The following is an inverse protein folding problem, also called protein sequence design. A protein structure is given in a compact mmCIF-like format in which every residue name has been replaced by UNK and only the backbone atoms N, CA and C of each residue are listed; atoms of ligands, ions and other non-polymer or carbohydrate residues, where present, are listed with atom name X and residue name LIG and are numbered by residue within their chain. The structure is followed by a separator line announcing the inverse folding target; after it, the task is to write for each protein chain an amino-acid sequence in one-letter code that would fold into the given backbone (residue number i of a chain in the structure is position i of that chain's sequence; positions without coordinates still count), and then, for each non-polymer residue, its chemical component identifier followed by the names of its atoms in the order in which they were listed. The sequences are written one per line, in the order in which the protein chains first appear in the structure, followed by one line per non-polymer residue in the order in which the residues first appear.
data_IF_741127049804
#
_entry.id   IF_741127049804
#
_cell.length_a   1.000
_cell.length_b   1.000
_cell.length_c   1.000
_cell.angle_alpha   90.00
_cell.angle_beta   90.00
_cell.angle_gamma   90.00
#
_symmetry.space_group_name_H-M   'P 1'
#
loop_
_entity.id
_entity.type
_entity.pdbx_description
1 polymer ?
#
# COMPACT_ATOMS: atom_id res chain seq x y z
N UNK A 1 -5.33 42.26 84.85
CA UNK A 1 -5.22 42.27 83.61
C UNK A 1 -4.59 41.27 82.82
N UNK A 2 -5.51 40.04 82.07
CA UNK A 2 -4.86 38.61 82.11
C UNK A 2 -4.72 38.46 80.23
N UNK A 3 -3.41 38.59 79.57
CA UNK A 3 -2.91 38.86 78.71
C UNK A 3 -3.18 37.55 78.36
N UNK A 4 -4.26 36.77 76.98
CA UNK A 4 -4.54 35.77 76.52
C UNK A 4 -3.43 35.67 75.64
N UNK A 5 -3.16 34.61 75.42
CA UNK A 5 -1.94 34.01 74.00
C UNK A 5 -2.60 33.41 73.49
N UNK A 6 -2.63 33.61 71.93
CA UNK A 6 -3.55 33.35 70.72
C UNK A 6 -2.32 32.29 70.32
N UNK A 7 -2.39 30.86 70.30
CA UNK A 7 -1.81 30.00 69.16
C UNK A 7 -2.04 30.05 67.93
N UNK A 8 -0.92 30.15 66.96
CA UNK A 8 -1.57 29.74 65.61
C UNK A 8 -0.94 28.96 64.97
N UNK A 9 -1.97 27.92 64.74
CA UNK A 9 -1.72 26.60 64.17
C UNK A 9 -1.47 26.98 62.65
N UNK A 10 -0.12 26.28 62.18
CA UNK A 10 0.45 26.17 60.90
C UNK A 10 -0.06 25.56 60.26
N UNK A 11 -1.06 24.82 59.66
CA UNK A 11 -1.50 23.87 58.73
C UNK A 11 -0.22 23.16 57.46
N UNK A 12 0.63 22.60 57.84
CA UNK A 12 1.45 22.15 56.80
C UNK A 12 0.33 21.32 55.51
N UNK A 13 0.13 22.44 54.83
CA UNK A 13 -0.57 21.78 53.39
C UNK A 13 0.70 20.50 52.49
N UNK A 14 0.52 19.23 53.18
CA UNK A 14 1.26 18.41 51.76
C UNK A 14 0.46 18.39 50.53
N UNK A 15 0.87 18.93 50.07
CA UNK A 15 0.50 18.84 48.32
C UNK A 15 1.11 17.40 47.84
N UNK A 16 0.19 16.93 47.91
CA UNK A 16 0.88 15.53 46.98
C UNK A 16 0.47 15.67 45.32
N UNK A 17 2.55 15.22 45.46
CA UNK A 17 2.85 14.86 43.87
C UNK A 17 2.22 14.22 43.03
N UNK A 18 1.55 14.10 41.51
CA UNK A 18 0.94 13.86 41.10
C UNK A 18 2.29 12.50 41.08
N UNK A 19 1.71 11.18 41.56
CA UNK A 19 3.17 10.18 41.34
C UNK A 19 3.19 9.88 39.17
N UNK A 20 4.66 10.14 39.17
CA UNK A 20 5.17 9.96 38.01
C UNK A 20 4.38 8.92 37.52
N UNK A 21 3.16 8.34 36.25
CA UNK A 21 3.15 7.36 35.92
C UNK A 21 3.96 6.32 35.47
N UNK A 22 3.94 5.46 35.66
CA UNK A 22 4.25 4.08 35.42
C UNK A 22 4.52 4.21 33.88
N UNK A 23 5.97 4.39 33.26
CA UNK A 23 5.61 4.57 31.79
C UNK A 23 5.06 3.51 31.20
N UNK A 24 3.72 3.99 30.59
CA UNK A 24 2.91 2.98 30.28
C UNK A 24 3.40 2.78 28.66
N UNK A 25 3.39 1.50 28.52
CA UNK A 25 4.14 0.99 27.22
C UNK A 25 3.66 1.87 25.78
N UNK A 26 4.58 1.54 25.23
CA UNK A 26 4.13 2.37 23.90
C UNK A 26 3.00 2.34 23.19
N UNK A 27 2.26 3.40 22.26
CA UNK A 27 1.74 2.70 21.88
C UNK A 27 1.80 1.71 20.43
N UNK A 28 0.99 0.60 20.10
CA UNK A 28 1.46 -0.13 19.41
C UNK A 28 -0.34 0.09 18.05
N UNK A 29 0.64 0.26 16.73
CA UNK A 29 -0.19 -0.14 15.24
C UNK A 29 -0.19 -0.63 14.55
N UNK A 30 -1.25 -1.38 14.32
CA UNK A 30 -0.72 -2.43 13.68
C UNK A 30 -1.16 -2.48 11.81
N UNK A 31 -0.18 -2.80 10.98
CA UNK A 31 -1.02 -2.95 9.90
C UNK A 31 -0.71 -4.69 9.18
N UNK A 32 -1.26 -4.54 7.53
CA UNK A 32 -1.36 -6.19 7.16
C UNK A 32 -0.78 -6.22 5.62
N UNK A 33 -0.06 -4.82 5.15
CA UNK A 33 0.04 -4.92 3.60
C UNK A 33 1.71 -3.90 3.83
N UNK A 34 2.23 -3.94 2.47
CA UNK A 34 3.83 -3.28 2.65
C UNK A 34 3.16 -1.49 2.68
N UNK A 35 2.06 -1.35 1.84
CA UNK A 35 1.42 0.06 1.94
C UNK A 35 1.08 1.23 3.23
N UNK A 36 0.16 -0.19 3.77
CA UNK A 36 -0.01 0.40 5.09
C UNK A 36 1.08 0.95 6.20
N UNK A 37 1.90 -0.16 5.95
CA UNK A 37 3.34 -0.60 7.03
C UNK A 37 4.09 0.71 6.49
N UNK A 38 4.58 1.24 4.80
CA UNK A 38 5.49 2.21 5.06
C UNK A 38 4.91 3.43 5.15
N UNK A 39 3.44 3.44 4.70
CA UNK A 39 2.53 4.62 5.11
C UNK A 39 2.80 5.15 6.94
N UNK A 40 2.20 3.96 7.33
CA UNK A 40 2.42 4.41 8.67
C UNK A 40 3.60 4.69 9.43
N UNK A 41 4.81 4.17 9.17
CA UNK A 41 5.96 3.99 9.34
C UNK A 41 6.78 5.54 9.17
N UNK A 42 6.59 6.09 8.31
CA UNK A 42 6.52 6.97 7.64
C UNK A 42 5.78 8.40 8.32
N UNK A 43 4.73 8.35 8.87
CA UNK A 43 3.46 9.30 9.54
C UNK A 43 4.41 9.26 11.00
N UNK A 44 4.52 8.23 11.60
CA UNK A 44 4.66 8.30 13.34
C UNK A 44 6.14 8.09 13.29
N UNK A 45 7.27 8.60 12.36
CA UNK A 45 8.79 8.47 12.71
C UNK A 45 9.03 9.76 13.59
N UNK A 46 9.88 9.81 14.63
CA UNK A 46 9.93 10.46 15.77
C UNK A 46 9.23 10.16 16.68
N UNK A 47 7.97 9.55 16.65
CA UNK A 47 6.98 9.01 18.12
C UNK A 47 7.42 8.23 18.75
N UNK A 48 6.87 8.02 19.87
CA UNK A 48 6.68 6.89 20.56
C UNK A 48 6.36 5.63 20.22
N UNK A 49 4.89 6.25 18.55
CA UNK A 49 4.60 5.21 18.17
C UNK A 49 5.20 4.11 17.48
N UNK A 50 4.94 2.64 17.88
CA UNK A 50 5.72 1.33 17.17
C UNK A 50 4.46 1.31 15.97
N UNK A 51 5.00 0.36 15.39
CA UNK A 51 4.06 0.06 13.62
C UNK A 51 4.58 -1.16 13.85
N UNK A 52 3.63 -2.18 13.41
CA UNK A 52 4.39 -3.52 13.17
C UNK A 52 3.14 -4.05 12.24
N UNK A 53 4.33 -4.78 11.07
CA UNK A 53 3.46 -5.17 9.97
C UNK A 53 3.12 -6.90 10.66
N UNK A 54 1.95 -7.22 10.31
CA UNK A 54 1.25 -8.74 10.56
C UNK A 54 0.86 -9.75 9.15
N UNK A 55 2.06 -10.72 8.80
CA UNK A 55 3.29 -10.89 9.62
C UNK A 55 4.54 -9.95 9.36
N UNK A 56 5.46 -10.18 10.36
CA UNK A 56 6.82 -9.25 10.16
C UNK A 56 7.26 -8.93 8.59
N UNK A 57 7.05 -9.87 7.82
CA UNK A 57 8.01 -10.70 6.69
C UNK A 57 6.92 -10.11 5.53
N UNK A 58 5.82 -9.61 5.97
CA UNK A 58 4.71 -9.82 5.18
C UNK A 58 4.07 -10.89 4.90
N UNK A 59 2.70 -11.07 3.66
CA UNK A 59 1.85 -12.11 3.51
C UNK A 59 1.35 -11.66 2.18
N UNK A 60 1.03 -12.12 1.19
CA UNK A 60 0.38 -12.11 0.00
C UNK A 60 -1.30 -11.71 0.97
N UNK A 61 -2.25 -10.70 0.27
CA UNK A 61 -3.29 -10.50 1.19
C UNK A 61 -4.45 -10.89 1.00
N UNK A 62 -4.11 -12.22 -0.26
CA UNK A 62 -4.88 -13.28 -0.27
C UNK A 62 -4.70 -14.71 0.08
N UNK A 63 -3.81 -14.59 1.08
CA UNK A 63 -3.16 -15.91 2.31
C UNK A 63 -3.16 -15.09 3.70
N UNK A 64 -3.47 -14.33 3.90
CA UNK A 64 -3.20 -13.19 5.00
C UNK A 64 -4.43 -13.95 6.17
N UNK A 65 -5.44 -14.26 5.50
CA UNK A 65 -6.45 -14.75 6.69
C UNK A 65 -6.33 -15.57 6.89
N UNK A 66 -5.74 -17.10 6.13
CA UNK A 66 -5.08 -18.30 6.65
C UNK A 66 -3.81 -18.28 7.54
N UNK A 67 -3.44 -17.34 7.05
CA UNK A 67 -2.05 -17.33 8.22
C UNK A 67 -2.52 -16.52 9.51
N UNK A 68 -3.12 -15.82 9.51
CA UNK A 68 -3.72 -15.39 11.18
C UNK A 68 -4.63 -16.52 11.61
N UNK A 69 -5.85 -16.82 10.86
CA UNK A 69 -6.56 -18.02 11.80
C UNK A 69 -5.42 -19.30 12.09
N UNK A 70 -4.36 -19.64 11.95
CA UNK A 70 -3.88 -21.15 12.04
C UNK A 70 -2.76 -20.52 12.98
N UNK A 71 -2.58 -19.18 13.43
CA UNK A 71 -1.70 -18.60 14.20
C UNK A 71 -2.10 -17.86 15.08
N UNK A 72 -3.53 -17.66 15.49
CA UNK A 72 -4.10 -16.92 16.01
C UNK A 72 -3.86 -16.71 17.79
N UNK A 73 -3.42 -17.70 18.14
CA UNK A 73 -3.15 -18.09 19.86
C UNK A 73 -1.90 -17.58 19.80
N UNK A 74 -0.69 -17.21 19.07
CA UNK A 74 0.52 -16.55 19.06
C UNK A 74 0.72 -14.95 18.79
N UNK A 75 -0.72 -14.85 18.11
CA UNK A 75 -0.87 -13.49 17.97
C UNK A 75 -1.76 -12.74 18.71
N UNK A 76 -2.61 -13.19 19.51
CA UNK A 76 -3.51 -12.90 20.69
C UNK A 76 -2.75 -11.93 21.09
N UNK A 77 -2.03 -11.96 22.05
CA UNK A 77 -1.12 -10.69 22.62
C UNK A 77 -0.55 -9.57 21.86
N UNK A 78 -0.26 -9.68 20.73
CA UNK A 78 -0.22 -8.79 20.05
C UNK A 78 -1.46 -7.73 19.86
N UNK A 79 -2.10 -8.47 19.45
CA UNK A 79 -3.35 -7.86 19.12
C UNK A 79 -4.48 -7.28 20.01
N UNK A 80 -4.40 -8.14 21.38
CA UNK A 80 -4.85 -7.37 22.90
C UNK A 80 -3.55 -6.16 23.11
N UNK A 81 -2.03 -5.99 22.96
CA UNK A 81 -1.61 -4.52 23.09
C UNK A 81 -1.74 -3.98 22.14
N UNK A 82 -2.42 -3.86 20.98
CA UNK A 82 -2.40 -3.18 20.21
C UNK A 82 -3.12 -1.72 20.23
N UNK A 83 -3.09 -0.42 19.97
CA UNK A 83 -4.23 0.42 20.17
C UNK A 83 -5.17 0.75 18.56
N UNK A 84 -4.44 0.31 17.23
CA UNK A 84 -5.04 0.54 16.53
C UNK A 84 -4.76 -0.39 14.93
N UNK A 85 -5.26 -0.50 14.14
CA UNK A 85 -5.06 -1.03 13.03
C UNK A 85 -5.26 -0.42 11.66
N UNK A 86 -4.44 -0.17 10.64
CA UNK A 86 -4.54 0.05 9.76
C UNK A 86 -5.12 -0.66 8.68
N UNK A 87 -6.38 -0.08 8.39
CA UNK A 87 -6.74 -1.25 7.59
C UNK A 87 -7.18 -1.05 6.17
N UNK A 88 -7.68 -1.35 4.93
CA UNK A 88 -8.00 -1.45 3.99
C UNK A 88 -9.13 -2.03 3.54
N UNK A 89 -9.95 -2.19 4.50
CA UNK A 89 -11.64 -3.04 4.02
C UNK A 89 -12.29 -2.91 3.92
N UNK A 90 -13.00 -1.49 3.60
CA UNK A 90 -14.14 -1.04 2.82
C UNK A 90 -13.35 -0.59 1.28
N UNK A 91 -12.25 -0.62 0.99
CA UNK A 91 -11.76 -1.08 -0.64
C UNK A 91 -11.34 -2.25 -0.75
N UNK A 92 -11.12 -3.17 0.27
CA UNK A 92 -10.58 -4.68 -0.31
C UNK A 92 -11.08 -5.28 1.27
N UNK A 93 -12.78 -5.91 0.96
CA UNK A 93 -13.29 -6.79 1.64
C UNK A 93 -12.42 -7.96 2.17
N UNK A 94 -11.46 -8.85 1.38
CA UNK A 94 -10.49 -9.85 2.04
C UNK A 94 -9.73 -9.13 2.84
N UNK A 95 -9.22 -8.00 3.22
CA UNK A 95 -8.30 -7.50 4.24
C UNK A 95 -8.99 -8.00 5.60
N UNK A 96 -8.26 -9.36 6.22
CA UNK A 96 -8.54 -9.97 7.37
C UNK A 96 -8.69 -9.13 8.63
N UNK A 97 -7.15 -8.21 8.52
CA UNK A 97 -6.73 -7.65 10.05
C UNK A 97 -6.90 -7.09 11.02
N UNK A 98 -8.13 -6.07 10.74
CA UNK A 98 -8.96 -5.90 11.67
C UNK A 98 -9.79 -6.34 12.45
N UNK A 99 -10.77 -7.17 11.50
CA UNK A 99 -11.62 -8.06 12.24
C UNK A 99 -10.92 -9.36 12.94
N UNK A 100 -9.83 -9.53 12.74
CA UNK A 100 -8.87 -10.76 14.01
C UNK A 100 -8.67 -9.84 14.81
N UNK A 101 -7.98 -8.71 14.66
CA UNK A 101 -7.58 -8.03 15.83
C UNK A 101 -8.87 -7.75 17.01
N UNK A 102 -10.18 -6.85 16.46
CA UNK A 102 -10.88 -6.76 17.32
C UNK A 102 -11.72 -7.91 17.98
N UNK A 103 -11.64 -9.26 17.26
CA UNK A 103 -12.04 -10.30 18.33
C UNK A 103 -11.30 -10.69 19.48
N UNK A 104 -10.01 -10.09 19.64
CA UNK A 104 -9.27 -10.27 20.65
C UNK A 104 -9.24 -9.48 21.29
N UNK A 105 -9.27 -7.83 20.94
CA UNK A 105 -9.42 -7.00 21.52
C UNK A 105 -10.45 -5.90 20.89
N UNK A 106 -11.69 -5.89 21.65
CA UNK A 106 -12.42 -4.70 21.06
C UNK A 106 -12.65 -3.42 21.06
N UNK A 107 -11.24 -2.86 21.86
CA UNK A 107 -11.33 -1.46 22.10
C UNK A 107 -10.20 -1.02 20.84
N UNK A 108 -9.58 -2.24 19.66
CA UNK A 108 -8.68 -1.50 19.23
C UNK A 108 -9.45 -0.59 17.78
N UNK A 109 -8.49 0.62 17.74
CA UNK A 109 -9.26 1.05 16.29
C UNK A 109 -9.22 1.02 15.33
N UNK A 110 -9.78 0.90 14.19
CA UNK A 110 -9.69 0.88 12.87
C UNK A 110 -9.41 2.09 12.15
N UNK A 111 -8.39 2.12 11.54
CA UNK A 111 -7.90 3.35 10.88
C UNK A 111 -8.13 2.98 8.80
N UNK A 112 -9.02 3.49 8.42
CA UNK A 112 -9.53 2.74 7.15
C UNK A 112 -8.93 4.28 6.03
N UNK A 113 -7.91 3.29 4.97
CA UNK A 113 -6.62 3.91 4.34
C UNK A 113 -7.25 4.18 3.38
N UNK A 114 -8.04 3.84 2.94
CA UNK A 114 -8.29 3.66 1.78
C UNK A 114 -10.09 4.64 0.95
N UNK A 115 -11.13 3.93 2.13
CA UNK A 115 -12.55 4.48 1.69
C UNK A 115 -12.91 4.42 3.62
N UNK A 116 -12.40 6.22 3.70
CA UNK A 116 -13.08 6.11 4.54
C UNK A 116 -14.66 5.92 5.24
N UNK A 117 -14.62 5.73 6.56
CA UNK A 117 -15.94 5.44 7.13
C UNK A 117 -17.11 6.72 6.98
N UNK A 118 -16.35 8.04 7.26
CA UNK A 118 -17.14 8.93 6.58
C UNK A 118 -17.92 9.36 5.26
N UNK A 119 -19.16 9.43 4.62
CA UNK A 119 -19.78 9.66 3.74
C UNK A 119 -19.59 11.15 2.97
N UNK A 120 -18.53 11.70 4.03
CA UNK A 120 -18.68 12.94 3.50
C UNK A 120 -17.00 13.97 3.11
N UNK A 121 -16.07 12.78 3.50
CA UNK A 121 -14.48 12.26 3.30
C UNK A 121 -14.24 11.52 2.03
N UNK A 122 -13.64 12.17 0.89
CA UNK A 122 -13.04 11.74 -0.01
C UNK A 122 -12.18 10.33 0.12
N UNK A 123 -12.50 8.89 -0.44
CA UNK A 123 -11.70 8.16 -0.56
C UNK A 123 -10.37 8.30 -1.42
N UNK A 124 -9.76 6.85 -1.90
CA UNK A 124 -8.55 6.92 -2.93
C UNK A 124 -9.77 7.02 -4.17
N UNK A 125 -8.97 6.83 -5.07
CA UNK A 125 -9.16 6.75 -6.61
C UNK A 125 -9.66 5.07 -6.93
N UNK A 126 -10.94 4.66 -6.98
CA UNK A 126 -10.76 3.36 -7.32
C UNK A 126 -11.10 2.90 -8.98
N UNK A 127 -10.58 2.15 -9.17
CA UNK A 127 -10.76 1.92 -10.88
C UNK A 127 -11.36 0.09 -10.74
N UNK A 128 -11.70 -0.27 -11.74
CA UNK A 128 -12.23 -1.57 -12.07
C UNK A 128 -10.86 -2.15 -12.90
N UNK A 129 -11.56 -3.50 -12.22
CA UNK A 129 -10.35 -4.28 -13.10
C UNK A 129 -10.11 -4.37 -14.06
N UNK A 130 -9.50 -4.24 -15.69
CA UNK A 130 -9.58 -3.56 -16.57
C UNK A 130 -9.78 -5.51 -17.05
N UNK A 131 -10.67 -5.73 -18.42
CA UNK A 131 -10.44 -7.25 -19.27
C UNK A 131 -9.68 -6.42 -20.37
N UNK A 132 -9.66 -7.78 -21.07
CA UNK A 132 -9.11 -7.76 -23.10
C UNK A 132 -9.59 -7.23 -23.36
N UNK A 133 -9.30 -5.96 -24.15
CA UNK A 133 -9.27 -4.91 -25.13
C UNK A 133 -9.26 -5.27 -26.20
N UNK A 134 -8.33 -6.70 -26.76
CA UNK A 134 -7.68 -6.91 -28.28
C UNK A 134 -8.95 -7.62 -28.89
N UNK A 135 -8.87 -7.35 -30.27
CA UNK A 135 -10.23 -7.90 -31.13
C UNK A 135 -9.16 -9.36 -31.37
N UNK A 136 -8.76 -9.91 -30.76
CA UNK A 136 -8.27 -11.04 -31.40
C UNK A 136 -8.32 -11.98 -29.96
N UNK A 137 -8.61 -11.52 -29.05
CA UNK A 137 -8.58 -12.17 -27.38
C UNK A 137 -9.91 -12.50 -27.29
N UNK A 138 -10.99 -12.95 -28.29
CA UNK A 138 -11.86 -13.70 -28.08
C UNK A 138 -12.50 -14.49 -27.08
N UNK A 139 -11.19 -15.96 -26.70
CA UNK A 139 -11.20 -16.49 -25.50
C UNK A 139 -10.16 -16.20 -24.36
N UNK A 140 -10.04 -15.20 -24.26
CA UNK A 140 -9.12 -14.05 -23.12
C UNK A 140 -10.57 -14.69 -22.03
N UNK A 141 -9.72 -14.40 -20.72
CA UNK A 141 -10.46 -14.23 -19.31
C UNK A 141 -10.98 -13.11 -19.16
N UNK A 142 -12.47 -13.52 -19.20
CA UNK A 142 -13.12 -12.20 -18.36
C UNK A 142 -13.52 -12.42 -16.75
N UNK A 143 -12.86 -11.07 -16.19
CA UNK A 143 -13.16 -11.06 -14.73
C UNK A 143 -14.03 -10.70 -14.79
N UNK A 144 -14.96 -11.36 -13.65
CA UNK A 144 -16.02 -10.39 -13.24
C UNK A 144 -15.59 -8.99 -12.93
N UNK A 145 -16.00 -7.82 -12.90
CA UNK A 145 -16.24 -6.65 -12.59
C UNK A 145 -15.99 -6.06 -10.89
N UNK A 146 -14.87 -6.39 -10.74
CA UNK A 146 -14.19 -5.57 -9.54
C UNK A 146 -13.01 -4.80 -9.36
N UNK A 147 -13.42 -4.21 -8.24
CA UNK A 147 -12.11 -3.20 -7.89
C UNK A 147 -10.85 -3.51 -8.38
N UNK A 148 -9.86 -3.03 -8.76
CA UNK A 148 -8.80 -3.40 -9.25
C UNK A 148 -8.02 -3.30 -8.11
N UNK A 149 -7.02 -4.49 -7.10
CA UNK A 149 -6.51 -4.80 -5.98
C UNK A 149 -5.68 -3.76 -5.40
N UNK A 150 -4.61 -3.25 -6.13
CA UNK A 150 -3.21 -2.50 -6.19
C UNK A 150 -3.43 -1.15 -6.01
N UNK A 151 -4.69 -0.39 -5.73
CA UNK A 151 -4.49 1.21 -5.30
C UNK A 151 -3.31 2.05 -5.47
N UNK A 152 -2.62 1.34 -4.19
CA UNK A 152 -1.33 1.69 -3.60
C UNK A 152 -0.17 1.96 -4.40
N UNK A 153 -0.38 1.86 -5.80
CA UNK A 153 0.40 1.79 -6.89
C UNK A 153 0.55 3.08 -7.34
N UNK A 154 -0.74 4.04 -7.45
CA UNK A 154 -0.92 5.26 -7.82
C UNK A 154 -0.74 6.02 -6.59
N UNK A 155 0.35 6.83 -6.85
CA UNK A 155 1.41 7.89 -6.23
C UNK A 155 0.11 9.16 -5.61
N UNK A 156 -0.98 9.35 -6.70
CA UNK A 156 -1.83 10.13 -5.92
C UNK A 156 -2.98 9.36 -4.82
N UNK A 157 -2.95 8.05 -5.43
CA UNK A 157 -3.49 7.39 -4.06
C UNK A 157 -2.84 7.34 -3.02
N UNK A 158 -1.92 7.11 -2.81
CA UNK A 158 -0.54 6.82 -2.04
C UNK A 158 -0.70 8.02 -0.86
N UNK A 159 -0.61 9.28 -1.69
CA UNK A 159 -0.76 10.31 -0.71
C UNK A 159 -2.12 10.79 -0.12
N UNK A 160 -3.57 9.93 -0.88
CA UNK A 160 -4.81 10.63 -0.09
C UNK A 160 -4.62 9.11 0.89
N UNK A 161 -4.14 7.61 1.01
CA UNK A 161 -4.02 6.78 1.85
C UNK A 161 -3.03 7.61 2.78
N UNK A 162 -2.19 8.48 2.96
CA UNK A 162 -1.26 8.95 4.30
C UNK A 162 -2.03 10.33 4.54
N UNK A 163 -2.90 11.00 4.06
CA UNK A 163 -3.78 11.68 4.23
C UNK A 163 -4.44 11.39 5.61
N UNK A 164 -5.54 10.23 4.95
CA UNK A 164 -6.41 9.59 6.11
C UNK A 164 -5.48 8.54 6.88
N UNK A 165 -4.66 8.14 7.27
CA UNK A 165 -4.03 7.55 7.89
C UNK A 165 -3.56 8.78 9.08
N UNK A 166 -3.41 9.57 8.63
CA UNK A 166 -2.29 11.40 9.72
C UNK A 166 -3.60 11.54 10.16
N UNK A 167 -4.75 11.76 9.40
CA UNK A 167 -5.87 12.63 10.27
C UNK A 167 -6.30 11.47 11.48
N UNK A 168 -6.24 9.94 11.23
CA UNK A 168 -6.92 9.35 12.21
C UNK A 168 -6.00 9.52 13.39
N UNK A 169 -4.71 8.92 13.05
CA UNK A 169 -3.36 8.96 13.84
C UNK A 169 -3.27 10.42 14.79
N UNK A 170 -3.93 11.55 14.00
CA UNK A 170 -3.82 12.71 15.21
C UNK A 170 -4.93 12.95 15.94
N UNK A 171 -5.72 11.89 15.58
CA UNK A 171 -7.40 12.21 16.33
C UNK A 171 -6.82 11.03 17.79
N UNK A 172 -6.23 9.93 17.30
CA UNK A 172 -6.29 9.21 18.63
C UNK A 172 -4.66 9.50 19.37
N UNK A 173 -4.00 10.32 19.12
CA UNK A 173 -2.73 10.59 19.24
C UNK A 173 -2.33 12.25 19.32
N UNK A 174 -3.14 13.07 19.59
CA UNK A 174 -2.95 14.67 19.82
C UNK A 174 -2.33 15.44 20.05
N UNK A 175 -1.22 14.47 21.13
CA UNK A 175 0.47 14.72 21.71
C UNK A 175 0.99 14.71 20.53
N UNK A 176 1.41 14.22 19.52
CA UNK A 176 1.85 13.79 18.40
C UNK A 176 1.28 14.35 17.03
N UNK A 177 0.46 15.10 16.90
CA UNK A 177 0.27 15.91 15.85
C UNK A 177 0.64 16.90 15.01
N UNK A 178 1.47 17.74 15.94
CA UNK A 178 2.52 18.29 15.33
C UNK A 178 3.80 17.67 14.39
N UNK A 179 4.56 16.74 14.61
CA UNK A 179 5.22 15.58 14.32
C UNK A 179 4.39 14.93 13.01
N UNK A 180 3.31 14.00 13.51
CA UNK A 180 2.56 13.44 12.44
C UNK A 180 2.57 14.31 11.11
N UNK A 181 2.00 15.60 11.59
CA UNK A 181 1.60 16.34 10.40
C UNK A 181 2.98 17.15 9.50
N UNK A 182 3.52 17.52 9.86
CA UNK A 182 5.51 17.51 9.42
C UNK A 182 6.27 16.31 8.52
N UNK A 183 5.44 14.74 9.20
CA UNK A 183 5.77 13.58 8.57
C UNK A 183 4.94 13.64 7.23
N UNK A 184 3.71 13.94 7.51
CA UNK A 184 2.72 14.05 6.33
C UNK A 184 3.36 14.16 5.03
N UNK A 185 3.55 16.39 5.60
CA UNK A 185 4.13 16.90 4.36
C UNK A 185 5.38 16.51 3.43
N UNK A 186 6.29 16.02 4.08
CA UNK A 186 7.82 15.77 3.92
C UNK A 186 7.54 14.52 3.10
N UNK A 187 6.54 13.32 3.34
CA UNK A 187 5.95 11.90 2.83
C UNK A 187 5.08 12.58 1.31
N UNK A 188 4.36 13.33 1.47
CA UNK A 188 4.18 14.00 0.01
C UNK A 188 4.43 14.82 -0.49
N UNK A 189 5.89 15.37 -0.06
CA UNK A 189 6.69 15.85 -1.37
C UNK A 189 7.75 14.84 -2.25
N UNK A 190 7.81 14.08 -1.08
CA UNK A 190 8.41 12.86 -1.70
C UNK A 190 8.13 12.18 -2.85
N UNK A 191 6.86 11.78 -2.37
CA UNK A 191 5.78 11.23 -3.42
C UNK A 191 5.57 11.86 -4.43
N UNK A 192 5.47 13.37 -4.48
CA UNK A 192 5.28 13.82 -5.36
C UNK A 192 6.36 14.13 -6.62
N UNK A 193 7.43 14.28 -5.59
CA UNK A 193 8.87 14.79 -6.45
C UNK A 193 9.30 13.04 -7.43
N UNK A 194 8.97 12.21 -6.71
CA UNK A 194 9.25 10.35 -7.55
C UNK A 194 8.29 10.75 -8.46
N UNK A 195 7.42 10.83 -8.49
CA UNK A 195 6.34 11.24 -9.82
C UNK A 195 6.09 12.19 -10.59
N UNK A 196 7.27 13.28 -10.83
CA UNK A 196 7.77 14.02 -11.65
C UNK A 196 8.29 13.33 -11.68
N UNK A 197 9.81 12.83 -11.77
CA UNK A 197 10.60 12.54 -12.11
C UNK A 197 10.89 11.51 -12.95
N UNK A 198 9.68 10.95 -12.84
CA UNK A 198 9.54 9.81 -13.43
C UNK A 198 8.58 9.97 -15.10
N UNK A 199 7.62 11.04 -14.92
CA UNK A 199 7.20 11.69 -15.78
C UNK A 199 8.20 11.71 -17.24
N UNK A 200 8.47 12.68 -16.26
CA UNK A 200 9.69 13.24 -17.62
C UNK A 200 10.96 12.34 -17.93
N UNK A 201 10.89 11.06 -17.11
CA UNK A 201 12.00 10.00 -17.69
C UNK A 201 11.50 9.20 -18.92
N UNK A 202 9.62 9.03 -18.32
CA UNK A 202 8.70 8.24 -19.31
C UNK A 202 8.92 8.73 -20.49
N UNK A 203 8.82 9.85 -20.76
CA UNK A 203 8.36 11.33 -21.74
C UNK A 203 10.00 10.67 -22.25
N UNK A 204 10.99 11.11 -21.84
CA UNK A 204 11.92 11.43 -22.52
C UNK A 204 12.83 9.91 -23.07
N UNK A 205 12.28 8.67 -22.59
CA UNK A 205 12.38 7.43 -23.17
C UNK A 205 11.41 6.89 -24.21
N UNK A 206 10.91 7.57 -24.45
CA UNK A 206 9.56 7.05 -25.01
C UNK A 206 8.72 6.09 -24.86
N UNK A 207 8.27 5.36 -23.38
CA UNK A 207 8.11 4.72 -22.58
C UNK A 207 6.49 5.34 -22.59
N UNK A 208 5.66 5.90 -23.39
CA UNK A 208 4.44 6.81 -23.39
C UNK A 208 3.21 5.45 -23.30
N UNK A 209 3.80 4.64 -24.34
CA UNK A 209 3.12 3.08 -24.36
C UNK A 209 3.02 2.33 -23.98
N UNK A 210 2.46 1.05 -23.42
CA UNK A 210 2.92 -0.16 -23.22
C UNK A 210 1.32 -1.13 -23.57
N UNK A 211 1.78 -2.08 -23.82
CA UNK A 211 0.63 -3.08 -24.20
C UNK A 211 0.66 -4.30 -22.46
N UNK A 212 -0.11 -4.96 -21.96
CA UNK A 212 -0.66 -5.05 -20.60
C UNK A 212 -0.97 -6.61 -20.57
N UNK A 213 -0.29 -7.28 -20.16
CA UNK A 213 -0.71 -9.13 -19.66
C UNK A 213 -1.66 -9.11 -18.53
N UNK A 214 -1.59 -7.82 -17.82
CA UNK A 214 -2.37 -8.67 -16.28
C UNK A 214 -3.30 -6.84 -16.25
N UNK A 215 -4.34 -7.12 -15.60
CA UNK A 215 -5.02 -5.83 -15.32
C UNK A 215 -4.44 -4.96 -13.71
N UNK A 216 -3.70 -5.69 -13.24
CA UNK A 216 -3.22 -5.74 -12.06
C UNK A 216 -2.47 -4.26 -11.84
N UNK A 217 -1.48 -3.50 -12.94
CA UNK A 217 -1.51 -2.04 -13.11
C UNK A 217 -2.22 -0.95 -13.53
N UNK A 218 -3.45 -1.05 -13.17
CA UNK A 218 -4.37 0.24 -14.08
C UNK A 218 -3.91 1.20 -13.46
N UNK A 219 -3.56 1.15 -11.86
CA UNK A 219 -3.49 2.38 -11.22
C UNK A 219 -2.37 3.26 -11.25
N UNK A 220 -1.12 2.18 -11.64
CA UNK A 220 0.62 2.91 -11.93
C UNK A 220 0.69 3.46 -13.10
N UNK A 221 -0.26 3.06 -14.66
CA UNK A 221 -0.68 3.06 -15.72
C UNK A 221 -1.20 4.36 -15.67
N UNK A 222 -2.52 4.70 -15.22
CA UNK A 222 -3.48 5.65 -15.06
C UNK A 222 -2.30 7.05 -14.51
N UNK A 223 -1.93 6.77 -13.07
CA UNK A 223 -1.47 8.07 -12.73
C UNK A 223 0.15 8.40 -12.91
N UNK A 224 0.38 7.52 -14.05
CA UNK A 224 1.58 7.89 -14.07
C UNK A 224 1.49 8.99 -15.86
N UNK A 225 0.27 8.41 -16.29
CA UNK A 225 -0.12 8.69 -17.95
C UNK A 225 0.67 8.03 -18.89
N UNK A 226 0.43 6.72 -18.42
CA UNK A 226 0.96 5.24 -19.75
C UNK A 226 -0.25 5.26 -20.13
N UNK A 227 -0.23 4.96 -21.48
CA UNK A 227 -1.22 4.46 -22.56
C UNK A 227 -1.28 3.27 -22.49
N UNK A 228 -2.44 2.41 -21.97
CA UNK A 228 -2.34 0.86 -22.51
C UNK A 228 -2.73 0.66 -23.36
N UNK A 229 -2.52 0.27 -24.93
CA UNK A 229 -2.45 0.13 -25.71
C UNK A 229 -3.57 -0.90 -26.01
N UNK A 230 -3.26 -1.93 -25.36
CA UNK A 230 -4.60 -3.28 -25.27
C UNK A 230 -4.28 -3.87 -24.07
N UNK A 231 -5.07 -4.80 -23.36
CA UNK A 231 -4.76 -5.90 -22.39
C UNK A 231 -5.50 -7.08 -22.99
N UNK A 232 -4.47 -7.93 -22.75
CA UNK A 232 -4.82 -9.43 -22.95
C UNK A 232 -4.51 -10.54 -22.03
N UNK A 233 -5.98 -10.49 -21.77
CA UNK A 233 -5.60 -11.01 -20.17
C UNK A 233 -6.16 -12.24 -20.21
N UNK A 234 -5.24 -13.64 -20.04
CA UNK A 234 -5.32 -14.96 -20.09
C UNK A 234 -4.12 -15.74 -19.37
N UNK A 235 -4.66 -17.01 -19.13
CA UNK A 235 -3.89 -17.76 -18.02
C UNK A 235 -2.95 -18.34 -19.05
N UNK A 236 -1.54 -18.19 -18.91
CA UNK A 236 -0.44 -18.38 -19.42
C UNK A 236 -0.57 -20.47 -19.81
N UNK A 237 -0.95 -21.39 -19.23
CA UNK A 237 -1.60 -22.55 -19.80
C UNK A 237 -2.43 -22.92 -21.18
N UNK A 238 -3.26 -21.50 -20.93
CA UNK A 238 -4.54 -21.30 -22.40
C UNK A 238 -4.01 -20.74 -23.71
N UNK A 239 -2.81 -20.07 -23.35
CA UNK A 239 -2.25 -19.47 -24.68
C UNK A 239 -2.26 -20.36 -25.84
N UNK A 240 -2.57 -20.13 -26.88
CA UNK A 240 -2.47 -21.18 -28.02
C UNK A 240 -1.36 -20.35 -29.04
N UNK A 241 -0.95 -20.72 -30.11
CA UNK A 241 -0.15 -20.51 -31.16
C UNK A 241 -0.74 -19.34 -31.94
N UNK A 242 -1.92 -19.41 -31.97
CA UNK A 242 -2.69 -18.61 -32.84
C UNK A 242 -2.49 -16.92 -31.95
N UNK A 243 -2.81 -16.99 -30.39
CA UNK A 243 -2.58 -15.94 -29.32
C UNK A 243 -0.76 -15.23 -29.47
N UNK A 244 -0.27 -16.48 -29.47
CA UNK A 244 1.20 -15.95 -29.39
C UNK A 244 1.51 -15.19 -30.90
N UNK A 245 0.93 -15.79 -32.12
CA UNK A 245 1.55 -15.23 -33.54
C UNK A 245 0.40 -13.47 -33.54
N UNK A 246 -0.57 -13.62 -32.98
CA UNK A 246 -1.67 -12.66 -33.07
C UNK A 246 -1.11 -11.29 -32.31
N UNK A 247 -0.40 -11.82 -31.12
CA UNK A 247 0.72 -11.04 -29.62
C UNK A 247 1.89 -10.19 -30.96
N UNK A 248 2.59 -11.23 -31.22
CA UNK A 248 3.58 -11.00 -31.87
C UNK A 248 3.39 -10.27 -33.18
N UNK A 249 2.34 -9.92 -33.79
CA UNK A 249 1.94 -9.09 -34.93
C UNK A 249 0.96 -7.68 -34.43
N UNK A 250 0.60 -7.56 -33.11
CA UNK A 250 -0.29 -6.51 -32.49
C UNK A 250 0.71 -6.14 -31.93
N UNK A 251 1.86 -6.06 -31.46
CA UNK A 251 3.25 -5.21 -30.72
C UNK A 251 3.69 -4.73 -31.85
N UNK A 252 3.76 -5.75 -32.95
CA UNK A 252 4.61 -5.22 -34.53
C UNK A 252 4.14 -3.72 -35.17
N UNK A 253 2.92 -4.32 -35.08
CA UNK A 253 2.22 -3.70 -35.92
C UNK A 253 1.69 -1.79 -35.66
N UNK A 254 1.83 -1.97 -33.96
CA UNK A 254 1.56 -0.70 -32.86
C UNK A 254 2.80 -0.46 -32.67
N UNK A 255 4.04 -0.65 -33.04
CA UNK A 255 5.32 -0.50 -32.51
C UNK A 255 5.52 -0.18 -31.27
N UNK A 256 4.88 -1.19 -29.98
CA UNK A 256 4.95 -1.37 -28.88
C UNK A 256 6.02 -2.25 -28.84
N UNK A 257 6.82 -1.04 -27.67
CA UNK A 257 8.52 -1.39 -27.43
C UNK A 257 8.15 -2.22 -25.93
N UNK A 258 7.22 -1.95 -25.03
CA UNK A 258 6.73 -2.44 -23.41
C UNK A 258 5.83 -3.09 -23.06
N UNK A 259 5.75 -4.43 -22.98
CA UNK A 259 4.85 -5.52 -22.56
C UNK A 259 5.11 -5.24 -20.99
N UNK A 260 4.16 -5.34 -20.27
CA UNK A 260 4.06 -5.59 -18.64
C UNK A 260 3.45 -6.74 -18.28
N UNK A 261 3.47 -7.32 -17.05
CA UNK A 261 3.54 -8.43 -16.97
C UNK A 261 3.78 -8.27 -15.05
N UNK A 262 2.50 -9.08 -14.34
CA UNK A 262 2.94 -9.24 -12.70
C UNK A 262 4.00 -10.10 -12.47
N UNK A 263 3.75 -11.45 -13.55
CA UNK A 263 5.11 -12.44 -13.19
C UNK A 263 5.95 -12.96 -14.69
N UNK A 264 6.59 -13.56 -14.02
CA UNK A 264 7.12 -14.43 -15.26
C UNK A 264 6.49 -15.37 -16.71
N UNK A 265 6.32 -14.96 -17.75
CA UNK A 265 5.12 -15.81 -18.31
C UNK A 265 5.44 -17.02 -18.60
N UNK A 266 5.17 -18.03 -19.40
CA UNK A 266 5.81 -19.13 -20.47
C UNK A 266 6.68 -18.41 -21.02
N UNK A 267 7.68 -19.28 -21.65
CA UNK A 267 9.26 -18.87 -22.66
C UNK A 267 8.26 -18.64 -23.61
N UNK A 268 7.08 -19.29 -24.11
CA UNK A 268 6.47 -19.49 -25.54
C UNK A 268 6.17 -17.24 -25.91
N UNK A 269 5.47 -17.50 -24.59
CA UNK A 269 4.80 -15.64 -24.39
C UNK A 269 6.01 -15.26 -24.70
N UNK A 270 7.14 -14.67 -23.73
CA UNK A 270 8.52 -14.18 -23.66
C UNK A 270 8.94 -14.58 -24.87
N UNK A 271 9.25 -14.92 -25.65
CA UNK A 271 9.44 -15.56 -27.35
C UNK A 271 8.43 -14.47 -28.37
N UNK A 272 7.34 -14.90 -28.09
CA UNK A 272 6.28 -13.88 -28.87
C UNK A 272 6.49 -12.43 -28.50
N UNK A 273 6.95 -12.07 -27.51
CA UNK A 273 7.27 -10.47 -26.92
C UNK A 273 8.60 -10.28 -27.95
N UNK A 274 9.56 -11.02 -27.77
CA UNK A 274 10.96 -10.53 -28.06
C UNK A 274 10.67 -10.89 -29.71
N UNK A 275 10.39 -11.61 -30.39
CA UNK A 275 10.30 -11.66 -31.76
C UNK A 275 9.35 -10.61 -32.58
N UNK A 276 8.41 -9.81 -31.76
CA UNK A 276 8.30 -8.40 -32.25
C UNK A 276 8.93 -7.33 -31.63
N UNK A 277 10.03 -7.09 -31.08
CA UNK A 277 11.49 -6.06 -30.79
C UNK A 277 10.60 -5.61 -29.47
N UNK A 278 9.69 -6.27 -28.45
CA UNK A 278 9.49 -5.43 -27.59
C UNK A 278 10.57 -6.27 -26.63
N UNK A 279 10.39 -5.46 -25.40
CA UNK A 279 10.81 -6.34 -24.31
C UNK A 279 9.54 -6.41 -23.02
N UNK A 280 9.69 -7.50 -22.27
CA UNK A 280 8.48 -7.93 -21.25
C UNK A 280 8.99 -7.54 -19.89
N UNK A 281 8.49 -6.69 -18.67
CA UNK A 281 8.98 -5.91 -17.38
C UNK A 281 7.75 -6.64 -17.07
N UNK A 282 8.24 -7.13 -15.96
CA UNK A 282 7.84 -8.07 -14.74
C UNK A 282 7.90 -7.05 -13.91
N UNK A 283 6.24 -6.71 -13.61
CA UNK A 283 6.12 -5.61 -12.13
C UNK A 283 5.79 -6.02 -10.91
N UNK A 284 6.35 -5.03 -9.40
CA UNK A 284 5.74 -5.55 -9.03
C UNK A 284 4.70 -4.91 -8.01
N UNK A 285 3.83 -5.94 -7.66
CA UNK A 285 2.30 -5.17 -6.76
C UNK A 285 2.74 -4.68 -5.61
N UNK A 286 3.93 -4.65 -5.04
CA UNK A 286 3.82 -4.37 -3.28
C UNK A 286 3.34 -5.66 -2.20
N UNK A 287 3.17 -6.65 -3.28
CA UNK A 287 2.32 -7.95 -2.29
C UNK A 287 3.03 -9.19 -2.77
N UNK A 288 3.56 -9.60 -1.53
CA UNK A 288 3.71 -9.20 -0.08
C UNK A 288 4.46 -7.85 0.35
N UNK A 289 5.51 -7.50 -0.76
CA UNK A 289 5.96 -6.00 -0.49
C UNK A 289 8.05 -5.98 -0.53
N UNK A 290 8.34 -5.30 0.05
CA UNK A 290 10.09 -5.53 0.15
C UNK A 290 10.26 -6.33 1.24
N UNK A 291 10.97 -7.43 1.46
CA UNK A 291 11.39 -7.89 2.85
C UNK A 291 12.96 -7.67 2.71
N UNK A 292 13.56 -7.10 4.40
CA UNK A 292 14.66 -6.91 4.66
C UNK A 292 14.94 -7.64 6.28
N UNK A 293 15.87 -8.49 6.20
CA UNK A 293 15.90 -8.96 7.34
C UNK A 293 15.15 -9.56 8.10
N UNK A 294 14.07 -10.23 7.55
CA UNK A 294 12.47 -10.94 7.85
C UNK A 294 11.58 -10.06 8.39
N UNK A 295 11.79 -8.96 7.92
CA UNK A 295 10.92 -7.60 8.14
C UNK A 295 10.37 -6.83 6.99
N UNK A 296 9.07 -6.14 6.91
CA UNK A 296 8.92 -5.62 5.89
C UNK A 296 10.12 -4.22 5.93
N UNK A 297 10.31 -3.71 4.79
CA UNK A 297 10.93 -2.64 4.67
C UNK A 297 10.30 -1.32 4.64
N UNK A 298 10.48 -0.61 5.84
CA UNK A 298 9.95 1.01 5.77
C UNK A 298 9.83 1.66 4.45
N UNK A 299 10.35 1.48 3.69
CA UNK A 299 9.97 2.63 2.57
C UNK A 299 10.18 1.58 1.42
N UNK A 300 9.57 0.75 1.61
CA UNK A 300 9.21 -0.48 1.09
C UNK A 300 8.19 0.08 -0.48
N UNK A 301 6.88 0.64 -0.12
CA UNK A 301 6.41 1.40 -1.26
C UNK A 301 6.80 2.29 -1.98
N UNK A 302 7.44 3.24 -1.80
CA UNK A 302 8.59 4.14 -2.65
C UNK A 302 9.57 3.15 -3.50
N UNK A 303 10.38 1.78 -2.95
CA UNK A 303 11.12 0.98 -3.37
C UNK A 303 10.04 0.30 -4.40
N UNK A 304 8.99 -0.31 -4.60
CA UNK A 304 8.20 -0.68 -5.46
C UNK A 304 7.75 -0.28 -6.43
N UNK A 305 7.63 1.28 -6.24
CA UNK A 305 6.94 2.46 -6.99
C UNK A 305 8.29 2.96 -7.92
N UNK A 306 9.42 2.70 -7.81
CA UNK A 306 10.45 3.53 -7.87
C UNK A 306 11.16 1.82 -9.27
N UNK A 307 11.14 0.99 -8.61
CA UNK A 307 11.53 -0.26 -9.37
C UNK A 307 10.89 -0.25 -10.29
N UNK A 308 9.48 -0.47 -10.19
CA UNK A 308 8.48 -0.81 -11.50
C UNK A 308 8.76 0.34 -12.14
N UNK A 309 8.95 1.34 -12.30
CA UNK A 309 9.04 2.85 -12.66
C UNK A 309 10.63 2.43 -13.63
N UNK A 310 11.32 2.45 -13.02
CA UNK A 310 12.88 2.14 -13.43
C UNK A 310 12.98 0.85 -14.67
N UNK A 311 12.08 0.08 -14.42
CA UNK A 311 12.03 -1.04 -15.67
C UNK A 311 11.09 -0.97 -16.46
N UNK A 312 10.38 0.22 -16.59
CA UNK A 312 9.78 0.27 -17.31
C UNK A 312 10.50 1.33 -18.20
N UNK A 313 11.43 2.46 -17.87
CA UNK A 313 11.89 3.46 -18.49
C UNK A 313 13.07 2.38 -19.59
N UNK A 314 13.70 2.02 -18.41
CA UNK A 314 14.92 0.89 -19.23
C UNK A 314 14.25 0.09 -20.42
N UNK A 315 12.94 -0.78 -20.03
CA UNK A 315 12.70 -1.67 -21.24
C UNK A 315 12.21 -0.26 -22.78
N UNK A 316 11.95 0.67 -22.24
CA UNK A 316 11.65 1.19 -23.45
C UNK A 316 12.65 2.26 -24.14
N UNK A 317 14.07 2.67 -23.33
CA UNK A 317 15.01 3.89 -23.99
C UNK A 317 15.80 2.62 -24.65
N UNK A 318 16.34 1.23 -24.41
CA UNK A 318 17.20 0.57 -24.71
C UNK A 318 16.67 -0.22 -26.17
#
# INVERSE_FOLDING_TARGET
MKLERVAILVGAAWFAQPALGADAAPPLVLTGTQAAYSLTVALTAGTPIQVQNVPADGRQLALLKDYIERRMDSLTPTFVSATAVVSLTNALPGDPLYRFAREANIRIVDIEAAVPWSINAPGVGLAETPTSTVAWGKDADSPETVVAPYFWLSVSNAIRMGDLVAEDLVALFPDHAAVIGTNLETLKRSLLKLRGEYQDRLIDSGADVVFALTGDFVYLTNDMGLYVDGYFIKQDVRWTDADLAALTKHLRDNAIKVVIHKWQPSEAIQKAVSAAGAKLVVLDAGDPGVVVERALAKDGLQQILKKNLDAIVVAAGE
#
